data_IF_400549414635
#
_entry.id   IF_400549414635
#
_cell.length_a   1.000
_cell.length_b   1.000
_cell.length_c   1.000
_cell.angle_alpha   90.00
_cell.angle_beta   90.00
_cell.angle_gamma   90.00
#
_symmetry.space_group_name_H-M   'P 1'
#
loop_
_entity.id
_entity.type
_entity.pdbx_description
1 polymer ?
#
# COMPACT_ATOMS: atom_id res chain seq x y z
N UNK A 1 1.71 -21.06 -6.72
CA UNK A 1 1.40 -19.32 -7.18
C UNK A 1 0.79 -18.86 -5.96
N UNK A 2 1.20 -17.58 -5.75
CA UNK A 2 0.90 -16.84 -4.65
C UNK A 2 -0.45 -16.08 -5.62
N UNK A 3 -1.02 -16.50 -5.53
CA UNK A 3 -2.43 -15.85 -6.09
C UNK A 3 -2.91 -14.65 -5.20
N UNK A 4 -2.21 -13.57 -4.35
CA UNK A 4 -2.31 -12.23 -4.23
C UNK A 4 -3.54 -11.22 -4.32
N UNK A 5 -3.52 -10.24 -3.79
CA UNK A 5 -4.17 -8.75 -3.93
C UNK A 5 -4.02 -8.30 -5.63
N UNK A 6 -2.46 -8.53 -5.47
CA UNK A 6 -2.50 -8.11 -7.12
C UNK A 6 -3.29 -8.74 -8.19
N UNK A 7 -3.04 -10.27 -8.43
CA UNK A 7 -3.74 -10.81 -9.18
C UNK A 7 -5.43 -10.51 -9.45
N UNK A 8 -5.88 -10.64 -8.17
CA UNK A 8 -7.12 -10.20 -8.03
C UNK A 8 -7.23 -9.12 -8.80
N UNK A 9 -6.65 -7.59 -8.48
CA UNK A 9 -6.81 -6.49 -9.24
C UNK A 9 -7.07 -6.60 -11.09
N UNK A 10 -5.99 -7.56 -11.11
CA UNK A 10 -5.51 -7.66 -12.71
C UNK A 10 -7.06 -8.66 -13.39
N UNK A 11 -7.26 -9.34 -12.78
CA UNK A 11 -8.02 -10.15 -12.96
C UNK A 11 -9.75 -9.29 -12.71
N UNK A 12 -9.64 -8.44 -12.30
CA UNK A 12 -11.35 -7.29 -11.93
C UNK A 12 -11.20 -6.41 -13.19
N UNK A 13 -9.82 -6.30 -13.79
CA UNK A 13 -9.42 -4.90 -14.43
C UNK A 13 -9.78 -5.66 -15.64
N UNK A 14 -9.78 -6.95 -16.13
CA UNK A 14 -9.31 -7.61 -17.21
C UNK A 14 -11.35 -8.38 -17.27
N UNK A 15 -12.04 -8.10 -16.67
CA UNK A 15 -13.22 -8.56 -16.79
C UNK A 15 -14.49 -6.99 -17.02
N UNK A 16 -15.33 -7.70 -17.61
CA UNK A 16 -16.82 -6.70 -17.82
C UNK A 16 -16.87 -5.80 -16.61
N UNK A 17 -17.40 -4.54 -16.15
CA UNK A 17 -16.90 -3.40 -17.14
C UNK A 17 -15.64 -2.75 -17.86
N UNK A 18 -14.48 -2.98 -17.69
CA UNK A 18 -13.49 -2.39 -18.03
C UNK A 18 -12.94 -2.85 -18.79
N UNK A 19 -12.48 -4.00 -19.43
CA UNK A 19 -11.91 -4.80 -20.26
C UNK A 19 -10.75 -4.55 -20.53
N UNK A 20 -9.92 -4.27 -19.77
CA UNK A 20 -8.12 -3.01 -20.28
C UNK A 20 -7.69 -4.09 -20.92
N UNK A 21 -6.81 -3.63 -22.25
CA UNK A 21 -5.49 -4.18 -22.56
C UNK A 21 -4.94 -4.01 -21.32
N UNK A 22 -3.57 -5.42 -22.22
CA UNK A 22 -2.53 -5.85 -20.85
C UNK A 22 -1.81 -4.48 -20.75
N UNK A 23 -1.42 -3.53 -21.84
CA UNK A 23 -0.98 -2.25 -21.89
C UNK A 23 -1.21 -1.27 -20.81
N UNK A 24 -2.58 -1.51 -20.78
CA UNK A 24 -3.19 -0.16 -19.97
C UNK A 24 -2.77 -0.88 -18.60
N UNK A 25 -3.59 -2.01 -17.99
CA UNK A 25 -3.15 -2.64 -16.87
C UNK A 25 -1.50 -2.32 -15.89
N UNK A 26 -0.43 -2.50 -17.20
CA UNK A 26 0.92 -1.85 -17.21
C UNK A 26 0.96 -1.07 -16.56
N UNK A 27 0.56 0.16 -17.13
CA UNK A 27 0.73 1.31 -17.14
C UNK A 27 0.02 1.90 -15.94
N UNK A 28 -0.93 1.26 -15.71
CA UNK A 28 -1.96 1.66 -14.31
C UNK A 28 -1.29 1.35 -13.38
N UNK A 29 -0.98 0.19 -13.34
CA UNK A 29 0.10 -0.69 -12.15
C UNK A 29 1.28 0.69 -11.72
N UNK A 30 1.76 0.77 -12.64
CA UNK A 30 2.98 1.48 -12.73
C UNK A 30 3.05 2.70 -11.94
N UNK A 31 2.00 3.52 -12.23
CA UNK A 31 0.96 4.92 -11.74
C UNK A 31 0.89 4.73 -10.51
N UNK A 32 0.14 3.67 -9.78
CA UNK A 32 0.34 3.23 -8.92
C UNK A 32 1.00 2.89 -7.86
N UNK A 33 2.29 2.27 -8.25
CA UNK A 33 3.46 1.72 -7.41
C UNK A 33 4.09 2.70 -7.24
N UNK A 34 4.38 3.66 -8.45
CA UNK A 34 5.08 5.12 -8.01
C UNK A 34 4.44 6.18 -7.73
N UNK A 35 3.14 6.61 -7.39
CA UNK A 35 2.70 7.28 -6.68
C UNK A 35 3.07 6.83 -5.10
N UNK A 36 2.62 5.53 -4.96
CA UNK A 36 2.68 5.18 -3.27
C UNK A 36 4.25 5.47 -3.14
N UNK A 37 5.31 5.23 -3.77
CA UNK A 37 6.06 5.04 -3.87
C UNK A 37 6.94 6.30 -3.29
N UNK A 38 6.17 7.75 -4.27
CA UNK A 38 6.72 9.01 -3.77
C UNK A 38 5.54 9.38 -2.34
N UNK A 39 4.94 8.57 -2.09
CA UNK A 39 4.44 9.09 -1.23
C UNK A 39 4.68 8.92 0.31
N UNK A 40 5.26 7.18 0.19
CA UNK A 40 6.41 6.75 1.22
C UNK A 40 7.25 7.57 1.40
N UNK A 41 8.19 7.94 0.40
CA UNK A 41 9.30 8.79 0.40
C UNK A 41 9.39 10.41 1.05
N UNK A 42 8.20 10.66 0.65
CA UNK A 42 7.81 12.15 0.86
C UNK A 42 7.46 12.15 2.31
N UNK A 43 6.30 11.35 2.62
CA UNK A 43 5.43 11.42 3.66
C UNK A 43 5.86 10.82 4.81
N UNK A 44 6.62 10.11 4.80
CA UNK A 44 7.19 9.13 5.90
C UNK A 44 7.84 10.06 7.11
N UNK A 45 9.00 10.94 6.28
CA UNK A 45 9.78 11.80 7.08
C UNK A 45 9.05 12.54 8.34
N UNK A 46 7.80 13.43 7.45
CA UNK A 46 7.27 14.16 8.53
C UNK A 46 6.10 13.51 9.22
N UNK A 47 5.43 12.86 8.77
CA UNK A 47 4.46 12.17 9.29
C UNK A 47 5.25 11.28 10.64
N UNK A 48 5.95 10.57 10.70
CA UNK A 48 6.78 10.05 12.26
C UNK A 48 7.47 10.99 12.88
N UNK A 49 7.39 12.30 12.48
CA UNK A 49 7.87 13.95 13.36
C UNK A 49 6.96 13.85 13.45
N UNK A 50 5.32 14.11 13.00
CA UNK A 50 4.48 14.94 13.86
C UNK A 50 3.19 13.68 14.74
N UNK A 51 3.13 12.40 13.99
CA UNK A 51 2.02 11.45 14.50
C UNK A 51 3.06 10.60 15.55
N UNK A 52 2.46 9.48 16.43
CA UNK A 52 2.83 8.57 16.86
C UNK A 52 2.56 7.13 15.91
N UNK A 53 4.23 6.13 15.92
CA UNK A 53 3.97 5.23 14.88
C UNK A 53 2.65 4.08 14.53
N UNK A 54 1.87 4.32 16.01
CA UNK A 54 0.37 3.72 15.91
C UNK A 54 -0.94 4.43 15.26
N UNK A 55 -0.82 5.66 14.93
CA UNK A 55 -1.61 6.19 14.40
C UNK A 55 -1.36 6.46 13.15
N UNK A 56 -0.44 6.32 12.76
CA UNK A 56 0.18 6.24 11.06
C UNK A 56 -0.10 4.59 10.88
N UNK A 57 -0.17 3.76 11.13
CA UNK A 57 -0.50 2.40 11.09
C UNK A 57 -1.60 2.27 11.06
N UNK A 58 -2.68 3.29 12.16
CA UNK A 58 -3.91 3.32 11.63
C UNK A 58 -4.63 3.74 10.55
N UNK A 59 -4.22 5.41 10.21
CA UNK A 59 -4.66 5.47 9.03
C UNK A 59 -4.21 4.60 7.64
N UNK A 60 -3.17 3.64 8.05
CA UNK A 60 -2.76 3.25 6.80
C UNK A 60 -3.57 2.29 6.64
N UNK A 61 -4.20 1.48 7.15
CA UNK A 61 -5.13 0.18 7.87
C UNK A 61 -6.55 0.97 6.98
N UNK A 62 -6.56 1.94 7.60
CA UNK A 62 -8.14 2.57 7.59
C UNK A 62 -7.85 3.25 5.88
N UNK A 63 -7.07 3.72 5.11
CA UNK A 63 -7.19 4.07 3.67
C UNK A 63 -7.04 2.71 2.66
N UNK A 64 -6.53 1.77 3.52
CA UNK A 64 -6.49 0.35 2.63
C UNK A 64 -7.78 -0.15 2.66
N UNK A 65 -8.48 -0.18 3.67
CA UNK A 65 -10.20 -0.99 3.68
C UNK A 65 -10.61 0.17 2.89
N UNK A 66 -10.54 1.62 2.96
CA UNK A 66 -11.03 2.54 1.56
C UNK A 66 -10.73 2.10 -0.01
N UNK A 67 -9.49 2.22 -0.02
CA UNK A 67 -9.07 1.29 -1.28
C UNK A 67 -10.44 0.51 -1.53
N UNK A 68 -10.01 -1.04 -0.75
CA UNK A 68 -10.82 -2.21 -0.79
C UNK A 68 -12.40 -1.70 -1.36
N UNK A 69 -13.08 -0.88 -0.15
CA UNK A 69 -14.34 -0.26 -0.71
C UNK A 69 -14.57 -0.03 -1.92
N UNK A 70 -13.72 1.33 -2.33
CA UNK A 70 -13.82 2.15 -3.94
C UNK A 70 -13.79 1.20 -4.90
N UNK A 71 -12.85 -0.22 -4.82
CA UNK A 71 -12.73 -0.76 -5.87
C UNK A 71 -14.13 -2.35 -6.16
N UNK A 72 -14.89 -1.91 -4.70
CA UNK A 72 -16.02 -2.91 -4.65
C UNK A 72 -16.99 -1.83 -5.64
N UNK A 73 -16.94 -0.63 -5.38
CA UNK A 73 -18.20 0.35 -5.60
C UNK A 73 -17.60 0.75 -7.52
N UNK A 74 -16.45 0.44 -7.53
CA UNK A 74 -15.73 1.30 -9.01
C UNK A 74 -16.90 0.59 -10.07
N UNK A 75 -17.67 1.57 -10.66
CA UNK A 75 -17.87 1.42 -12.38
C UNK A 75 -17.38 2.05 -13.25
N UNK A 76 -16.48 3.43 -12.93
CA UNK A 76 -16.01 3.75 -14.20
C UNK A 76 -13.86 3.93 -13.94
N UNK A 77 -14.12 4.10 -15.14
CA UNK A 77 -11.71 3.93 -15.00
C UNK A 77 -11.30 5.18 -13.94
N UNK A 78 -12.39 6.22 -13.52
CA UNK A 78 -11.66 7.23 -12.53
C UNK A 78 -12.35 6.92 -11.52
N UNK A 79 -13.13 6.05 -10.95
CA UNK A 79 -12.81 5.99 -9.86
C UNK A 79 -11.74 4.48 -8.66
N UNK A 80 -11.07 3.81 -10.23
CA UNK A 80 -9.62 3.04 -9.78
C UNK A 80 -8.69 4.19 -9.39
N UNK A 81 -8.42 5.34 -10.33
CA UNK A 81 -7.85 6.03 -10.10
C UNK A 81 -8.12 6.73 -8.82
N UNK A 82 -9.05 7.36 -8.01
CA UNK A 82 -9.09 8.15 -6.92
C UNK A 82 -9.06 6.89 -6.13
N UNK A 83 -9.28 5.52 -6.18
CA UNK A 83 -9.32 4.41 -5.36
C UNK A 83 -7.50 4.42 -5.17
N UNK A 84 -6.86 4.30 -6.16
CA UNK A 84 -5.16 4.08 -5.93
C UNK A 84 -4.68 5.45 -5.38
N UNK A 85 -5.40 7.08 -5.47
CA UNK A 85 -4.79 8.13 -4.75
C UNK A 85 -5.71 8.13 -3.39
N UNK A 86 -6.58 7.54 -2.84
CA UNK A 86 -6.71 7.25 -1.52
C UNK A 86 -6.25 6.19 -0.59
N UNK A 87 -6.00 5.01 -1.55
CA UNK A 87 -4.92 3.46 -1.02
C UNK A 87 -3.33 4.12 -0.80
N UNK A 88 -3.00 5.33 -1.43
CA UNK A 88 -1.25 5.44 -0.98
C UNK A 88 -0.80 5.51 -0.17
N UNK A 89 -1.59 5.67 0.50
CA UNK A 89 -1.12 5.31 2.58
C UNK A 89 -0.63 4.04 2.55
N UNK A 90 -1.41 3.02 2.35
CA UNK A 90 -0.82 1.40 2.57
C UNK A 90 0.36 1.06 2.75
N UNK A 91 1.29 1.99 1.61
CA UNK A 91 2.93 1.71 1.73
C UNK A 91 3.52 1.91 2.25
N UNK A 92 2.92 2.72 3.09
CA UNK A 92 3.69 3.53 4.38
C UNK A 92 3.62 2.62 5.82
N UNK A 93 2.68 1.34 6.25
CA UNK A 93 1.98 0.43 6.94
C UNK A 93 3.95 -0.62 6.70
N UNK A 94 4.43 -1.02 6.07
CA UNK A 94 5.47 -2.23 6.19
C UNK A 94 6.50 -1.50 6.63
N UNK A 95 6.97 -0.34 6.29
CA UNK A 95 7.71 0.67 6.67
C UNK A 95 7.65 1.22 8.50
N UNK A 96 6.18 1.54 8.75
CA UNK A 96 6.22 1.79 10.21
C UNK A 96 5.87 0.44 11.01
N UNK A 97 5.21 -0.30 10.90
CA UNK A 97 4.99 -1.78 11.23
C UNK A 97 6.40 -2.38 11.67
N UNK A 98 7.53 -2.28 10.74
CA UNK A 98 8.91 -2.36 10.47
C UNK A 98 9.73 -1.44 12.20
N UNK A 99 9.24 -0.33 11.91
CA UNK A 99 9.51 0.60 13.02
C UNK A 99 9.09 0.17 14.46
N UNK A 100 8.07 -0.05 14.71
CA UNK A 100 7.53 -0.18 16.16
C UNK A 100 7.78 -2.03 16.70
N UNK A 101 7.96 -2.49 15.55
CA UNK A 101 9.01 -4.18 16.04
C UNK A 101 10.05 -3.74 16.42
N UNK A 102 11.12 -3.05 15.79
CA UNK A 102 12.37 -2.13 15.98
C UNK A 102 12.07 -1.69 17.69
N UNK A 103 11.43 -1.24 18.02
CA UNK A 103 11.09 -0.19 19.23
C UNK A 103 10.39 -1.13 20.46
N UNK A 104 9.87 -2.26 20.18
CA UNK A 104 9.38 -3.30 21.14
C UNK A 104 10.76 -4.64 21.24
N UNK A 105 11.51 -4.58 20.76
CA UNK A 105 12.70 -5.32 20.75
C UNK A 105 13.88 -4.31 21.60
N UNK A 106 13.77 -5.62 22.29
CA UNK A 106 14.96 -4.48 23.67
C UNK A 106 16.56 -4.76 22.99
N UNK A 107 17.65 -3.75 23.14
CA UNK A 107 18.36 -3.21 22.46
C UNK A 107 19.61 -4.51 22.43
N UNK A 108 19.56 -5.53 23.45
CA UNK A 108 20.12 -6.81 23.21
C UNK A 108 19.94 -7.80 22.06
N UNK A 109 18.73 -7.06 21.64
CA UNK A 109 18.42 -8.60 20.40
C UNK A 109 18.38 -7.84 19.25
N UNK A 110 18.06 -6.57 18.94
CA UNK A 110 18.01 -5.90 17.65
C UNK A 110 18.98 -6.90 16.25
N UNK A 111 20.12 -7.19 16.69
CA UNK A 111 21.20 -8.02 15.80
C UNK A 111 20.26 -8.63 15.67
N UNK A 112 19.45 -9.61 16.07
CA UNK A 112 19.09 -11.15 15.70
C UNK A 112 17.87 -11.36 14.69
N UNK A 113 17.55 -10.19 14.44
CA UNK A 113 15.78 -9.98 13.69
C UNK A 113 16.14 -9.62 12.10
N UNK A 114 17.16 -8.63 12.49
CA UNK A 114 17.88 -8.00 10.95
C UNK A 114 18.55 -9.05 10.20
N UNK A 115 19.38 -9.87 10.71
CA UNK A 115 20.43 -11.18 10.08
C UNK A 115 19.29 -12.81 10.09
N UNK A 116 18.55 -13.10 10.45
CA UNK A 116 17.77 -14.02 10.24
C UNK A 116 16.70 -13.79 8.82
N UNK A 117 16.94 -12.55 8.21
CA UNK A 117 16.20 -12.08 6.97
C UNK A 117 17.45 -11.90 5.68
N UNK A 118 18.56 -12.67 5.87
CA UNK A 118 19.59 -12.45 5.15
C UNK A 118 19.68 -14.08 4.21
#
# INVERSE_FOLDING_TARGET
AKFGAFAFEVFYLLNSPFCFSPKKISIFETIKTSLSKLVVILGMRPMQRCLMDELIALIGILSCTAMFLLFGVAQTETFLYIAVAVGCFVSCVPPILRAIMSKMTPEDKQGSVLFSEI
#
